data_IF_927290452579
#
_entry.id   IF_927290452579
#
_cell.length_a   1.000
_cell.length_b   1.000
_cell.length_c   1.000
_cell.angle_alpha   90.00
_cell.angle_beta   90.00
_cell.angle_gamma   90.00
#
_symmetry.space_group_name_H-M   'P 1'
#
loop_
_entity.id
_entity.type
_entity.pdbx_description
1 polymer ?
#
# COMPACT_ATOMS: atom_id res chain seq x y z
N UNK A 1 10.37 0.17 50.24
CA UNK A 1 9.83 -0.41 48.94
C UNK A 1 9.34 0.83 47.82
N UNK A 2 10.09 0.42 46.45
CA UNK A 2 9.75 1.04 45.53
C UNK A 2 9.96 0.27 44.60
N UNK A 3 8.40 0.44 43.89
CA UNK A 3 8.04 -0.16 42.57
C UNK A 3 8.63 0.27 41.52
N UNK A 4 9.21 -0.85 40.95
CA UNK A 4 9.55 -0.68 39.53
C UNK A 4 8.97 -1.09 38.15
N UNK A 5 7.84 -0.89 38.32
CA UNK A 5 7.02 -1.08 36.88
C UNK A 5 7.72 -1.13 35.63
N UNK A 6 8.37 -2.11 35.01
CA UNK A 6 9.12 -2.53 34.31
C UNK A 6 8.11 -2.41 33.37
N UNK A 7 7.24 -1.39 32.45
CA UNK A 7 6.37 -1.54 31.65
C UNK A 7 7.38 -1.70 30.05
N UNK A 8 7.61 -2.45 29.67
CA UNK A 8 8.53 -2.60 27.91
C UNK A 8 7.23 -2.24 27.71
N UNK A 9 7.32 -1.00 27.03
CA UNK A 9 6.18 -0.84 25.99
C UNK A 9 6.96 -1.53 24.91
N UNK A 10 6.33 -2.67 23.96
CA UNK A 10 7.65 -2.46 22.76
C UNK A 10 6.46 -1.85 21.58
N UNK A 11 7.55 -1.10 21.50
CA UNK A 11 6.84 -0.12 20.15
C UNK A 11 6.83 -1.42 18.90
N UNK A 12 5.19 -0.49 18.68
CA UNK A 12 5.14 -1.29 17.15
C UNK A 12 6.16 -1.48 16.10
N UNK A 13 6.83 -2.38 15.78
CA UNK A 13 7.78 -2.26 14.74
C UNK A 13 6.90 -1.99 13.36
N UNK A 14 7.29 -1.24 13.09
CA UNK A 14 6.59 -0.80 11.24
C UNK A 14 7.48 -1.87 10.72
N UNK A 15 7.26 -2.78 10.14
CA UNK A 15 7.50 -3.23 9.31
C UNK A 15 7.79 -2.71 7.78
N UNK A 16 8.88 -2.52 7.56
CA UNK A 16 8.96 -1.30 6.51
C UNK A 16 8.56 -2.33 5.47
N UNK A 17 7.25 -2.02 4.33
CA UNK A 17 6.62 -2.69 3.70
C UNK A 17 7.71 -2.48 2.20
N UNK A 18 8.23 -3.99 2.11
CA UNK A 18 9.36 -3.98 1.16
C UNK A 18 8.05 -4.49 -0.67
N UNK A 19 8.48 -3.22 -1.30
CA UNK A 19 7.53 -3.43 -2.51
C UNK A 19 8.50 -4.44 -3.60
N UNK A 20 7.82 -4.74 -4.84
CA UNK A 20 8.54 -5.33 -5.77
C UNK A 20 9.11 -4.39 -6.43
N UNK A 21 10.74 -4.54 -7.01
CA UNK A 21 11.21 -3.88 -8.15
C UNK A 21 11.02 -4.11 -9.68
N UNK A 22 9.94 -4.42 -10.02
CA UNK A 22 9.64 -4.74 -11.62
C UNK A 22 10.88 -4.69 -12.65
N UNK A 23 11.30 -3.26 -12.42
CA UNK A 23 12.13 -2.49 -13.30
C UNK A 23 13.60 -3.54 -13.17
N UNK A 24 14.12 -3.99 -12.31
CA UNK A 24 15.19 -4.98 -12.17
C UNK A 24 14.90 -6.63 -11.87
N UNK A 25 13.98 -6.45 -12.36
CA UNK A 25 13.45 -8.08 -12.45
C UNK A 25 13.97 -8.82 -13.40
N UNK A 26 14.55 -10.41 -13.17
CA UNK A 26 15.18 -10.93 -14.10
C UNK A 26 13.99 -11.53 -14.60
N UNK A 27 13.59 -10.88 -16.04
CA UNK A 27 12.18 -11.79 -16.44
C UNK A 27 12.49 -13.24 -17.09
N UNK A 28 13.67 -13.24 -17.37
CA UNK A 28 13.77 -14.53 -18.20
C UNK A 28 13.85 -15.78 -17.31
N UNK A 29 14.74 -15.43 -16.06
CA UNK A 29 14.70 -16.47 -15.37
C UNK A 29 13.69 -16.90 -14.36
N UNK A 30 12.54 -15.38 -14.43
CA UNK A 30 11.37 -15.58 -13.67
C UNK A 30 10.53 -16.51 -14.09
N UNK A 31 10.05 -16.30 -15.73
CA UNK A 31 9.53 -16.93 -16.60
C UNK A 31 9.93 -18.80 -16.74
N UNK A 32 11.33 -18.78 -16.46
CA UNK A 32 12.00 -20.14 -16.56
C UNK A 32 11.58 -21.24 -14.99
N UNK A 33 11.50 -20.26 -14.27
CA UNK A 33 11.44 -20.92 -12.88
C UNK A 33 9.98 -21.21 -12.62
N UNK A 34 9.09 -20.18 -13.47
CA UNK A 34 7.79 -20.52 -13.41
C UNK A 34 7.21 -21.54 -13.67
N UNK A 35 7.38 -21.69 -15.45
CA UNK A 35 7.02 -22.89 -16.23
C UNK A 35 7.52 -24.33 -15.41
N UNK A 36 8.74 -24.37 -15.06
CA UNK A 36 8.92 -25.70 -14.36
C UNK A 36 8.49 -25.65 -12.81
N UNK A 37 7.69 -24.73 -12.03
CA UNK A 37 7.22 -24.71 -10.82
C UNK A 37 5.47 -25.32 -11.44
N UNK A 38 5.31 -24.51 -12.43
CA UNK A 38 3.50 -24.94 -13.65
C UNK A 38 3.88 -26.06 -13.79
N UNK A 39 4.97 -26.92 -14.37
CA UNK A 39 4.46 -28.13 -14.85
C UNK A 39 4.66 -29.21 -14.16
N UNK A 40 4.88 -28.90 -12.76
CA UNK A 40 5.14 -29.98 -11.89
C UNK A 40 3.80 -29.95 -10.73
N UNK A 41 2.56 -29.41 -10.72
CA UNK A 41 1.58 -28.87 -10.64
C UNK A 41 0.66 -30.15 -10.35
N UNK A 42 0.05 -30.29 -9.05
CA UNK A 42 -0.64 -31.99 -9.34
C UNK A 42 -2.17 -31.56 -9.74
N UNK A 43 -2.69 -32.53 -10.96
CA UNK A 43 -4.25 -32.23 -11.36
C UNK A 43 -5.15 -32.21 -9.94
N UNK A 44 -6.00 -30.93 -9.85
CA UNK A 44 -6.75 -31.14 -8.65
C UNK A 44 -8.13 -30.40 -9.17
N UNK A 45 -9.07 -31.30 -8.83
CA UNK A 45 -10.60 -31.08 -9.25
C UNK A 45 -11.59 -30.03 -8.64
N UNK A 46 -10.33 -29.62 -7.30
CA UNK A 46 -11.20 -28.23 -6.79
C UNK A 46 -10.56 -27.23 -7.75
N UNK A 47 -11.13 -26.27 -7.97
CA UNK A 47 -10.65 -24.96 -8.70
C UNK A 47 -9.67 -23.90 -7.93
N UNK A 48 -10.40 -23.80 -6.47
CA UNK A 48 -9.94 -23.11 -5.84
C UNK A 48 -8.56 -23.46 -5.32
N UNK A 49 -8.18 -24.65 -5.44
CA UNK A 49 -7.33 -25.51 -4.72
C UNK A 49 -5.75 -25.32 -5.56
N UNK A 50 -6.24 -25.56 -6.50
CA UNK A 50 -5.26 -25.37 -7.76
C UNK A 50 -5.27 -23.99 -8.11
N UNK A 51 -5.63 -22.78 -7.84
CA UNK A 51 -5.72 -21.34 -7.79
C UNK A 51 -4.88 -20.99 -6.69
N UNK A 52 -4.93 -21.68 -5.72
CA UNK A 52 -3.62 -21.46 -4.46
C UNK A 52 -2.25 -21.77 -5.02
N UNK A 53 -2.18 -22.80 -5.64
CA UNK A 53 -1.05 -23.86 -5.82
C UNK A 53 -0.37 -23.32 -6.50
N UNK A 54 -0.95 -22.33 -8.23
CA UNK A 54 -0.81 -21.56 -9.01
C UNK A 54 -0.17 -20.54 -8.74
N UNK A 55 -1.05 -19.75 -7.72
CA UNK A 55 -0.14 -18.56 -6.99
C UNK A 55 0.83 -18.42 -6.36
N UNK A 56 1.15 -19.71 -5.42
CA UNK A 56 2.09 -20.13 -4.94
C UNK A 56 2.97 -20.42 -5.51
N UNK A 57 3.07 -20.77 -6.89
CA UNK A 57 4.12 -21.13 -7.79
C UNK A 57 4.64 -19.70 -8.28
N UNK A 58 3.75 -18.48 -8.55
CA UNK A 58 4.28 -17.23 -9.19
C UNK A 58 4.42 -16.31 -7.91
N UNK A 59 4.24 -16.63 -7.04
CA UNK A 59 4.90 -16.04 -5.72
C UNK A 59 6.10 -16.36 -4.91
N UNK A 60 6.38 -18.38 -5.18
CA UNK A 60 7.58 -18.31 -5.01
C UNK A 60 8.62 -18.15 -6.27
N UNK A 61 8.27 -18.61 -7.54
CA UNK A 61 9.15 -17.43 -9.02
C UNK A 61 9.77 -16.16 -8.64
N UNK A 62 8.52 -15.53 -8.17
CA UNK A 62 8.46 -13.69 -8.08
C UNK A 62 9.87 -13.51 -6.97
N UNK A 63 9.96 -14.38 -5.94
CA UNK A 63 10.87 -14.13 -4.71
C UNK A 63 12.19 -14.50 -4.89
N UNK A 64 12.89 -14.91 -6.03
CA UNK A 64 13.87 -15.27 -6.30
C UNK A 64 14.43 -14.25 -7.54
N UNK A 65 12.93 -13.99 -8.61
CA UNK A 65 13.86 -12.99 -9.68
C UNK A 65 13.50 -12.09 -9.14
N UNK A 66 12.57 -11.24 -8.58
CA UNK A 66 12.02 -9.74 -8.70
C UNK A 66 12.46 -8.98 -7.12
N UNK A 67 13.70 -8.45 -7.54
CA UNK A 67 13.84 -7.68 -5.80
C UNK A 67 13.02 -6.94 -4.89
N UNK A 68 12.84 -7.21 -4.06
CA UNK A 68 12.14 -6.12 -2.65
C UNK A 68 12.91 -5.26 -2.43
N UNK A 69 12.56 -3.81 -3.16
CA UNK A 69 13.11 -2.77 -2.56
C UNK A 69 12.63 -1.89 -1.49
N UNK A 70 13.36 -0.98 -1.03
CA UNK A 70 12.58 -0.45 0.12
C UNK A 70 12.08 0.89 -0.48
N UNK A 71 10.59 1.21 -0.58
CA UNK A 71 10.24 1.97 -0.71
C UNK A 71 10.81 3.40 -0.26
N UNK A 72 10.82 4.62 -0.99
CA UNK A 72 11.60 5.58 -0.13
C UNK A 72 10.81 5.86 0.44
N UNK A 73 11.14 6.09 2.26
CA UNK A 73 10.39 6.60 2.87
C UNK A 73 9.71 8.33 2.99
N UNK A 74 10.27 8.67 2.22
CA UNK A 74 9.78 10.01 1.88
C UNK A 74 8.70 10.03 0.31
N UNK A 75 8.15 8.72 0.30
CA UNK A 75 6.62 8.97 -0.18
C UNK A 75 6.06 9.98 0.59
N UNK A 76 5.95 11.08 0.16
CA UNK A 76 5.59 12.20 0.77
C UNK A 76 3.90 12.08 1.04
N UNK A 77 3.03 11.21 2.19
CA UNK A 77 2.18 11.04 2.35
C UNK A 77 1.88 13.18 1.68
N UNK A 78 0.62 13.24 0.80
CA UNK A 78 0.90 14.61 1.00
C UNK A 78 -0.35 15.29 2.07
N UNK A 79 -0.86 14.27 2.37
CA UNK A 79 -2.18 14.08 3.68
C UNK A 79 -0.81 14.75 5.34
N UNK A 80 -1.15 15.81 5.00
CA UNK A 80 -0.69 16.90 6.25
C UNK A 80 -1.96 16.48 7.57
N UNK A 81 -3.05 16.23 7.20
CA UNK A 81 -4.22 15.75 8.06
C UNK A 81 -4.08 14.53 8.00
N UNK A 82 -4.22 14.67 9.93
CA UNK A 82 -4.49 13.75 10.74
C UNK A 82 -5.79 12.94 10.37
N UNK A 83 -6.81 13.56 10.23
CA UNK A 83 -7.84 12.87 9.88
C UNK A 83 -8.09 11.84 9.01
N UNK A 84 -7.46 12.05 7.63
CA UNK A 84 -7.22 10.65 6.70
C UNK A 84 -6.84 9.54 6.74
N UNK A 85 -5.93 9.78 7.75
CA UNK A 85 -5.37 7.84 8.36
C UNK A 85 -6.51 7.52 8.82
N UNK A 86 -7.31 7.73 9.99
CA UNK A 86 -8.61 7.24 10.85
C UNK A 86 -9.71 6.84 10.10
N UNK A 87 -9.91 7.88 8.54
CA UNK A 87 -10.72 7.65 7.98
C UNK A 87 -10.60 6.19 6.86
N UNK A 88 -9.17 6.45 6.21
CA UNK A 88 -8.65 4.70 5.69
C UNK A 88 -8.85 3.68 6.67
N UNK A 89 -8.38 3.80 8.22
CA UNK A 89 -8.80 2.69 8.92
C UNK A 89 -10.03 2.49 8.86
N UNK A 90 -11.23 3.14 9.33
CA UNK A 90 -12.58 3.32 10.13
C UNK A 90 -13.26 2.43 8.22
N UNK A 91 -13.02 2.93 6.93
CA UNK A 91 -13.04 2.45 5.99
C UNK A 91 -12.74 1.22 6.36
N UNK A 92 -11.45 0.17 6.10
CA UNK A 92 -10.93 -0.39 6.11
C UNK A 92 -12.11 -2.08 6.74
N UNK A 93 -12.12 -0.88 8.32
CA UNK A 93 -12.77 -2.03 9.21
C UNK A 93 -14.30 -2.09 8.45
N UNK A 94 -15.03 -1.00 8.03
CA UNK A 94 -16.25 -1.44 7.60
C UNK A 94 -16.27 -2.22 6.26
N UNK A 95 -14.97 -2.34 5.50
CA UNK A 95 -15.02 -3.60 4.50
C UNK A 95 -14.73 -4.94 4.65
N UNK A 96 -13.57 -5.02 5.80
CA UNK A 96 -13.65 -6.15 6.89
C UNK A 96 -15.24 -6.87 7.48
N UNK A 97 -15.97 -5.76 7.47
CA UNK A 97 -17.33 -6.34 8.20
C UNK A 97 -18.42 -7.06 7.44
N UNK A 98 -18.27 -5.89 6.08
CA UNK A 98 -19.06 -6.55 4.86
C UNK A 98 -18.69 -7.42 4.69
N UNK A 99 -17.53 -7.70 4.37
CA UNK A 99 -16.86 -9.40 4.23
C UNK A 99 -17.64 -10.01 4.68
N UNK A 100 -17.81 -9.95 5.77
CA UNK A 100 -18.31 -11.05 7.01
C UNK A 100 -19.91 -11.06 7.05
N UNK A 101 -20.11 -10.03 6.77
CA UNK A 101 -21.75 -9.54 6.69
C UNK A 101 -21.86 -8.61 5.44
N UNK A 102 -22.98 -8.70 4.66
CA UNK A 102 -23.39 -8.79 3.15
C UNK A 102 -24.74 -7.30 3.63
N UNK A 103 -24.63 -6.56 4.62
CA UNK A 103 -25.58 -5.44 4.72
C UNK A 103 -25.40 -4.08 4.22
N UNK A 104 -26.98 -3.74 3.64
CA UNK A 104 -27.00 -2.41 2.62
C UNK A 104 -26.64 -1.46 3.43
N UNK A 105 -27.10 -1.42 4.99
CA UNK A 105 -26.40 -0.37 5.77
C UNK A 105 -25.07 -0.04 5.72
N UNK A 106 -24.27 -1.36 5.75
CA UNK A 106 -22.94 -1.56 5.91
C UNK A 106 -22.00 -0.67 4.41
N UNK A 107 -22.90 -1.15 3.51
CA UNK A 107 -22.68 -0.24 2.19
C UNK A 107 -22.78 1.64 1.93
N UNK A 108 -23.46 1.72 2.29
CA UNK A 108 -24.11 3.12 2.54
C UNK A 108 -23.09 3.84 3.57
N UNK A 109 -22.69 3.43 4.46
CA UNK A 109 -22.00 3.87 5.38
C UNK A 109 -20.54 3.58 4.85
N UNK A 110 -20.17 2.55 3.89
CA UNK A 110 -18.99 2.55 3.12
C UNK A 110 -18.67 3.48 1.74
N UNK A 111 -19.44 3.72 1.42
CA UNK A 111 -19.82 4.51 0.37
C UNK A 111 -19.32 6.03 0.63
N UNK A 112 -20.27 6.38 2.05
CA UNK A 112 -19.94 7.61 2.49
C UNK A 112 -18.97 7.83 3.36
N UNK A 113 -18.37 6.91 4.02
CA UNK A 113 -17.32 7.06 4.20
C UNK A 113 -15.80 7.33 3.41
N UNK A 114 -16.21 6.79 2.42
CA UNK A 114 -15.40 6.55 1.04
C UNK A 114 -15.29 7.82 0.06
N UNK A 115 -16.44 8.75 0.07
CA UNK A 115 -16.81 9.83 -0.82
C UNK A 115 -16.35 11.28 0.41
N UNK A 116 -16.23 11.00 1.63
CA UNK A 116 -15.36 12.07 2.51
C UNK A 116 -14.02 11.73 2.52
N UNK A 117 -13.15 10.51 2.51
CA UNK A 117 -12.09 10.31 2.17
C UNK A 117 -11.55 11.01 0.92
N UNK A 118 -12.24 10.84 -0.42
CA UNK A 118 -11.76 11.07 -1.63
C UNK A 118 -11.75 12.68 -1.41
N UNK A 119 -12.88 13.46 -0.96
CA UNK A 119 -12.99 15.23 -0.69
C UNK A 119 -12.04 15.66 0.12
N UNK A 120 -11.58 15.17 1.18
CA UNK A 120 -10.52 15.45 2.13
C UNK A 120 -9.15 15.31 1.34
N UNK A 121 -9.21 14.33 0.41
CA UNK A 121 -7.65 14.02 -0.38
C UNK A 121 -7.93 15.07 -1.35
N UNK A 122 -8.91 15.18 -1.91
CA UNK A 122 -8.65 16.05 -2.75
C UNK A 122 -8.63 17.72 -2.57
N UNK A 123 -9.00 17.92 -1.31
CA UNK A 123 -8.75 19.40 -0.50
C UNK A 123 -6.99 19.61 -0.49
N UNK A 124 -6.40 18.24 0.35
CA UNK A 124 -5.10 18.25 0.58
C UNK A 124 -4.61 18.49 -0.39
N UNK A 125 -4.61 18.15 -1.46
CA UNK A 125 -3.87 18.05 -2.82
C UNK A 125 -4.10 19.68 -3.27
N UNK A 126 -5.21 20.32 -3.39
CA UNK A 126 -5.03 22.04 -3.31
C UNK A 126 -4.77 22.77 -2.79
N UNK A 127 -4.62 22.43 -1.37
CA UNK A 127 -3.67 23.26 -0.28
C UNK A 127 -2.23 23.26 -0.81
N UNK A 128 -1.49 21.45 -1.02
CA UNK A 128 -0.34 21.83 -1.12
C UNK A 128 -0.34 22.13 -2.41
N UNK A 129 -1.03 22.39 -3.52
CA UNK A 129 -0.73 23.14 -4.80
C UNK A 129 -1.19 24.24 -4.54
N UNK A 130 -1.77 24.78 -3.80
CA UNK A 130 -1.77 26.66 -3.93
C UNK A 130 -0.56 26.73 -3.14
N UNK A 131 -0.12 26.37 -2.25
CA UNK A 131 1.51 26.32 -1.19
C UNK A 131 2.08 26.12 -2.19
N UNK A 132 2.14 25.40 -2.71
CA UNK A 132 3.33 25.22 -4.24
C UNK A 132 3.26 26.49 -5.02
N UNK A 133 2.63 26.98 -5.33
CA UNK A 133 2.26 28.44 -6.40
C UNK A 133 2.24 29.22 -5.79
N UNK A 134 2.13 29.54 -4.13
CA UNK A 134 2.91 30.47 -3.49
C UNK A 134 4.62 30.67 -3.59
N UNK A 135 5.04 29.66 -2.98
CA UNK A 135 6.22 29.43 -3.65
C UNK A 135 6.86 29.60 -4.33
N UNK A 136 6.54 29.34 -5.99
CA UNK A 136 6.80 29.50 -6.92
C UNK A 136 6.82 31.28 -7.44
N UNK A 137 8.13 31.65 -7.32
CA UNK A 137 8.85 32.62 -7.65
C UNK A 137 9.53 32.83 -8.85
N UNK A 138 8.26 33.64 -10.09
CA UNK A 138 9.12 33.28 -11.15
C UNK A 138 10.29 34.20 -11.73
N UNK A 139 10.55 34.85 -11.07
CA UNK A 139 11.71 36.01 -10.90
C UNK A 139 13.07 34.70 -11.07
N UNK A 140 12.89 34.11 -9.99
CA UNK A 140 14.28 33.32 -9.72
C UNK A 140 14.53 32.03 -10.73
N UNK A 141 15.67 31.72 -10.79
CA UNK A 141 16.19 30.79 -12.67
C UNK A 141 15.46 29.53 -12.08
N UNK A 142 15.07 28.90 -13.31
CA UNK A 142 13.91 27.84 -13.26
C UNK A 142 14.45 26.16 -13.27
N UNK A 143 15.72 26.21 -12.70
CA UNK A 143 16.68 25.00 -11.84
C UNK A 143 15.72 24.65 -10.57
N UNK A 144 15.24 25.39 -9.62
CA UNK A 144 15.02 24.60 -8.79
C UNK A 144 13.46 24.26 -8.53
N UNK A 145 12.58 24.84 -9.92
CA UNK A 145 10.98 24.21 -9.64
C UNK A 145 11.02 22.78 -10.05
N UNK A 146 11.87 22.26 -11.16
CA UNK A 146 11.66 20.68 -11.41
C UNK A 146 11.90 19.74 -10.13
N UNK A 147 12.22 19.91 -8.84
CA UNK A 147 12.84 19.95 -7.65
C UNK A 147 11.69 19.68 -6.57
N UNK A 148 10.91 20.23 -6.71
CA UNK A 148 9.30 20.52 -6.23
C UNK A 148 7.71 20.15 -6.50
N UNK A 149 7.81 19.41 -7.67
CA UNK A 149 7.20 18.71 -8.25
C UNK A 149 7.33 16.99 -7.84
#
# INVERSE_FOLDING_TARGET
MRSCDNSCAMEPTTQEKRSWNFRKANWDGFTQELENLCSDLPKHNDAEKLLHLFTSCIQKAAKHHIPRGKRRNNWISFWKDHNIKDLIQERDSIGQELQRNNSEELKRNFIEVSHRLEELILESKKEKWTELCSKLDRRKGTSHHWYLL
#
